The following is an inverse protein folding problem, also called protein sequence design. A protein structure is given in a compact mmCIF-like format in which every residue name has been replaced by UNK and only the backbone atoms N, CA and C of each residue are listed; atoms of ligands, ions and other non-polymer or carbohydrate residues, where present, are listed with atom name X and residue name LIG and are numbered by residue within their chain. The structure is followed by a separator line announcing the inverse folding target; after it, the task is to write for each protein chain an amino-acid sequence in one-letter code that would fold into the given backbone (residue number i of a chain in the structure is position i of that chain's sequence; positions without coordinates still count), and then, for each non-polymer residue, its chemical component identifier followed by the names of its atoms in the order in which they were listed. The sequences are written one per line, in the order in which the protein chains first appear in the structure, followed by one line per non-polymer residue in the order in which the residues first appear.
data_IF_621607701418
#
_entry.id   IF_621607701418
#
_cell.length_a   1.000
_cell.length_b   1.000
_cell.length_c   1.000
_cell.angle_alpha   90.00
_cell.angle_beta   90.00
_cell.angle_gamma   90.00
#
_symmetry.space_group_name_H-M   'P 1'
#
loop_
_entity.id
_entity.type
_entity.pdbx_description
1 polymer ?
#
# COMPACT_ATOMS: atom_id res chain seq x y z
N UNK A 1 -12.94 -4.56 2.46
CA UNK A 1 -11.83 -4.76 3.17
C UNK A 1 -10.35 -4.83 2.54
N UNK A 2 -9.37 -4.12 3.24
CA UNK A 2 -7.98 -4.30 3.09
C UNK A 2 -7.38 -5.49 2.84
N UNK A 3 -6.89 -5.55 1.48
CA UNK A 3 -6.25 -6.64 1.28
C UNK A 3 -4.98 -6.85 2.22
N UNK A 4 -4.27 -7.91 2.75
CA UNK A 4 -2.85 -8.01 3.33
C UNK A 4 -2.46 -9.08 2.63
N UNK A 5 -0.97 -8.73 2.60
CA UNK A 5 -0.21 -10.17 2.18
C UNK A 5 1.00 -10.04 3.41
N UNK A 6 1.12 -11.47 3.77
CA UNK A 6 1.78 -11.73 4.99
C UNK A 6 2.92 -13.14 4.26
N UNK A 7 3.57 -12.56 4.91
CA UNK A 7 6.10 -12.66 4.61
C UNK A 7 5.99 -13.41 5.51
N UNK A 8 6.77 -14.83 5.89
CA UNK A 8 7.35 -15.46 6.84
C UNK A 8 8.49 -15.14 6.12
N UNK A 9 9.42 -14.72 7.37
CA UNK A 9 11.00 -14.64 7.72
C UNK A 9 11.60 -15.12 8.84
N UNK A 10 11.92 -16.21 8.94
CA UNK A 10 12.63 -16.67 10.18
C UNK A 10 11.32 -17.10 11.39
N UNK A 11 11.52 -16.43 12.41
CA UNK A 11 10.59 -16.81 13.43
C UNK A 11 9.19 -15.33 13.40
N UNK A 12 9.53 -15.03 12.47
CA UNK A 12 8.40 -13.62 12.05
C UNK A 12 8.05 -13.64 10.91
N UNK A 13 6.43 -13.22 10.91
CA UNK A 13 5.72 -13.31 10.13
C UNK A 13 5.44 -11.73 9.97
N UNK A 14 5.59 -11.51 8.36
CA UNK A 14 5.22 -9.88 8.27
C UNK A 14 4.89 -9.63 7.42
N UNK A 15 3.18 -8.89 7.97
CA UNK A 15 1.84 -8.52 7.70
C UNK A 15 1.83 -6.78 6.82
N UNK A 16 2.18 -7.31 5.55
CA UNK A 16 1.78 -6.22 4.52
C UNK A 16 0.69 -5.50 4.30
N UNK A 17 0.47 -4.08 4.61
CA UNK A 17 -0.72 -3.64 3.82
C UNK A 17 -0.57 -2.11 4.29
N UNK A 18 -1.62 -1.40 3.17
CA UNK A 18 -1.54 0.19 3.06
C UNK A 18 -2.73 0.18 3.42
N UNK A 19 -2.39 1.49 4.54
CA UNK A 19 -3.97 2.14 4.47
C UNK A 19 -3.82 3.40 4.04
N UNK A 20 -4.96 4.48 4.30
CA UNK A 20 -4.65 6.02 3.96
C UNK A 20 -3.45 6.95 4.38
N UNK A 21 -3.41 6.67 5.49
CA UNK A 21 -2.35 7.07 6.27
C UNK A 21 -1.75 6.63 5.72
N UNK A 22 -0.74 5.20 5.89
CA UNK A 22 0.83 4.94 5.04
C UNK A 22 0.38 5.68 3.70
N UNK A 23 -0.64 5.21 2.35
CA UNK A 23 -0.24 5.49 1.53
C UNK A 23 -0.09 7.49 1.59
N UNK A 24 -0.58 8.05 2.15
CA UNK A 24 -0.53 9.89 2.54
C UNK A 24 1.07 10.00 2.71
N UNK A 25 1.22 8.95 3.52
CA UNK A 25 3.23 9.61 4.14
C UNK A 25 4.10 8.98 2.69
N UNK A 26 4.04 7.90 1.85
CA UNK A 26 4.50 7.23 0.96
C UNK A 26 4.52 8.63 -0.43
N UNK A 27 3.22 8.64 -0.53
CA UNK A 27 2.91 10.68 -1.33
C UNK A 27 4.13 11.31 -0.71
N UNK A 28 4.03 12.00 0.37
CA UNK A 28 4.73 13.49 0.89
C UNK A 28 6.12 12.73 1.15
N UNK A 29 6.64 11.19 0.81
CA UNK A 29 7.61 11.00 0.76
C UNK A 29 8.50 10.99 -0.64
N UNK A 30 7.58 11.41 -1.63
CA UNK A 30 8.14 11.01 -2.98
C UNK A 30 7.54 10.14 -3.84
N UNK A 31 6.60 9.37 -2.99
CA UNK A 31 6.39 8.29 -3.97
C UNK A 31 5.36 8.59 -5.11
N UNK A 32 5.36 8.14 -6.32
CA UNK A 32 4.38 8.26 -7.25
C UNK A 32 3.99 7.07 -8.00
N UNK A 33 2.71 6.43 -7.96
CA UNK A 33 2.48 5.10 -8.92
C UNK A 33 3.01 5.25 -10.25
N UNK A 34 2.89 6.32 -11.14
CA UNK A 34 2.83 7.01 -11.98
C UNK A 34 4.26 6.29 -12.47
N UNK A 35 5.46 6.85 -11.83
CA UNK A 35 6.86 6.62 -12.01
C UNK A 35 7.11 5.50 -12.13
N UNK A 36 6.16 4.43 -11.13
CA UNK A 36 7.06 3.15 -11.29
C UNK A 36 7.50 2.35 -12.69
N UNK A 37 7.21 2.40 -13.74
CA UNK A 37 7.87 1.88 -14.22
C UNK A 37 8.73 2.90 -14.83
N UNK A 38 8.59 4.25 -15.19
CA UNK A 38 10.28 4.97 -15.57
C UNK A 38 11.47 5.02 -14.45
N UNK A 39 10.80 4.84 -13.04
CA UNK A 39 11.76 5.01 -12.24
C UNK A 39 12.29 3.81 -10.97
N UNK A 40 12.10 2.61 -11.94
CA UNK A 40 11.83 1.22 -11.05
C UNK A 40 12.77 1.08 -9.79
N UNK A 41 14.06 1.46 -10.17
CA UNK A 41 15.31 1.81 -8.87
C UNK A 41 14.60 2.08 -7.12
N UNK A 42 13.34 3.47 -7.42
CA UNK A 42 13.78 4.39 -6.52
C UNK A 42 12.11 3.69 -6.12
N UNK A 43 11.26 3.85 -7.01
CA UNK A 43 9.48 3.28 -6.53
C UNK A 43 9.21 2.19 -6.47
N UNK A 44 10.30 1.15 -6.91
CA UNK A 44 9.93 -0.09 -6.55
C UNK A 44 10.35 -0.60 -4.57
N UNK A 45 11.21 0.15 -4.64
CA UNK A 45 11.94 -0.19 -3.09
C UNK A 45 10.48 0.70 -2.40
N UNK A 46 10.35 1.80 -2.51
CA UNK A 46 9.19 2.53 -2.01
C UNK A 46 8.11 2.02 -1.52
N UNK A 47 7.95 1.59 -2.52
CA UNK A 47 6.14 0.69 -2.84
C UNK A 47 6.36 -0.15 -1.50
N UNK A 48 7.57 -1.23 -1.67
CA UNK A 48 7.67 -2.46 -0.94
C UNK A 48 7.90 -1.75 0.53
N UNK A 49 8.57 -1.21 0.82
CA UNK A 49 9.01 -0.71 1.97
C UNK A 49 7.63 0.28 2.90
N UNK A 50 6.99 0.78 1.92
CA UNK A 50 5.99 1.46 2.47
C UNK A 50 4.56 0.42 2.70
N UNK A 51 4.77 -0.69 2.59
CA UNK A 51 3.92 -1.79 2.95
C UNK A 51 4.50 -2.17 4.27
N UNK A 52 5.28 -1.98 4.90
CA UNK A 52 5.42 -2.87 6.05
C UNK A 52 5.59 -1.26 7.15
N UNK A 53 4.60 -0.46 6.47
CA UNK A 53 4.08 1.00 7.76
C UNK A 53 3.39 0.53 8.79
N UNK A 54 2.45 -0.20 8.23
CA UNK A 54 0.82 0.19 9.21
C UNK A 54 0.67 -0.71 10.47
N UNK A 55 2.01 -1.73 9.98
CA UNK A 55 2.48 -2.70 11.09
C UNK A 55 3.87 -3.41 11.43
N UNK A 56 4.81 -2.59 11.11
CA UNK A 56 5.86 -2.60 11.11
C UNK A 56 7.34 -1.66 10.85
N UNK A 57 6.74 -0.85 11.32
CA UNK A 57 6.95 0.39 10.79
C UNK A 57 8.83 0.90 11.68
N UNK A 58 8.78 0.17 12.79
CA UNK A 58 9.62 0.14 12.81
C UNK A 58 11.05 -0.68 12.52
N UNK A 59 10.69 -1.57 11.53
CA UNK A 59 11.83 -2.84 10.76
C UNK A 59 12.52 -1.79 10.18
N UNK A 60 13.83 -2.26 10.30
CA UNK A 60 15.36 -1.75 9.55
C UNK A 60 15.03 -1.73 7.82
N UNK A 61 15.00 -0.52 7.39
CA UNK A 61 15.54 -0.46 5.69
C UNK A 61 16.30 -1.85 5.34
N UNK A 62 17.21 -1.63 5.94
CA UNK A 62 18.31 -3.14 5.49
C UNK A 62 17.49 -4.64 5.55
N UNK A 63 16.38 -4.47 7.01
CA UNK A 63 16.10 -5.69 7.03
C UNK A 63 15.57 -6.19 5.41
N UNK A 64 14.54 -5.11 5.39
CA UNK A 64 13.19 -5.42 4.51
C UNK A 64 14.00 -5.49 2.98
N UNK A 65 15.05 -4.71 2.54
CA UNK A 65 15.38 -5.29 1.37
C UNK A 65 16.26 -6.65 1.27
N UNK A 66 17.01 -7.06 2.57
CA UNK A 66 16.89 -8.66 2.61
C UNK A 66 15.62 -9.61 2.57
N UNK A 67 14.88 -8.92 3.21
CA UNK A 67 13.42 -9.97 2.82
C UNK A 67 13.14 -9.53 1.46
N UNK A 68 13.26 -9.00 0.56
CA UNK A 68 12.85 -8.62 -0.66
C UNK A 68 13.67 -9.41 -1.87
N UNK A 69 15.17 -9.29 -1.21
CA UNK A 69 15.90 -10.28 -2.36
C UNK A 69 15.92 -11.27 -2.33
N UNK A 70 15.40 -11.96 -0.85
CA UNK A 70 15.39 -13.62 -0.73
C UNK A 70 13.96 -13.82 -1.29
N UNK A 71 12.96 -13.40 -2.05
CA UNK A 71 11.88 -13.47 -2.19
C UNK A 71 11.78 -13.78 -3.77
N UNK A 72 10.59 -14.80 -4.34
CA UNK A 72 10.73 -15.40 -5.88
C UNK A 72 9.41 -14.68 -5.79
N UNK A 73 9.11 -15.14 -7.08
CA UNK A 73 8.05 -14.39 -7.53
C UNK A 73 7.73 -12.59 -7.70
N UNK A 74 8.96 -11.98 -7.59
CA UNK A 74 8.68 -10.68 -7.22
C UNK A 74 7.93 -9.91 -8.38
N UNK A 75 7.55 -10.18 -9.67
CA UNK A 75 6.73 -9.54 -10.25
C UNK A 75 5.19 -9.57 -9.79
N UNK A 76 4.99 -11.47 -9.66
CA UNK A 76 3.57 -11.24 -9.31
C UNK A 76 3.14 -10.51 -7.85
N UNK A 77 4.29 -10.23 -6.88
CA UNK A 77 4.02 -9.58 -5.67
C UNK A 77 4.28 -7.95 -6.13
N UNK A 78 4.75 -7.64 -6.76
CA UNK A 78 4.95 -6.15 -7.47
C UNK A 78 3.26 -5.60 -7.70
N UNK A 79 2.77 -6.42 -8.65
CA UNK A 79 1.43 -6.92 -9.00
C UNK A 79 0.51 -6.28 -7.95
N UNK A 80 0.59 -7.09 -7.13
CA UNK A 80 -0.68 -7.38 -5.93
C UNK A 80 -0.13 -5.83 -5.40
N UNK A 81 0.70 -5.53 -4.66
CA UNK A 81 0.73 -4.35 -4.02
C UNK A 81 0.60 -3.12 -4.62
N UNK A 82 0.84 -2.82 -5.88
CA UNK A 82 -0.07 -2.35 -6.74
C UNK A 82 -1.24 -1.81 -6.86
N UNK A 83 -1.98 -3.54 -6.88
CA UNK A 83 -3.38 -2.84 -6.65
C UNK A 83 -3.79 -2.51 -5.20
N UNK A 84 -2.98 -2.75 -4.11
CA UNK A 84 -3.51 -3.10 -2.84
C UNK A 84 -3.32 -1.38 -2.23
N UNK A 85 -2.48 -0.83 -3.01
CA UNK A 85 -2.05 0.82 -2.96
C UNK A 85 -3.15 1.43 -3.93
N UNK A 86 -3.50 0.89 -4.36
CA UNK A 86 -4.75 1.47 -5.79
C UNK A 86 -6.14 1.62 -4.91
N UNK A 87 -6.10 0.49 -4.27
CA UNK A 87 -7.67 0.26 -3.56
C UNK A 87 -7.41 1.36 -2.57
N UNK A 88 -6.37 2.25 -1.65
CA UNK A 88 -6.66 2.97 -0.43
C UNK A 88 -7.37 4.41 -1.73
N UNK A 89 -6.69 4.76 -2.59
CA UNK A 89 -7.70 6.01 -3.12
C UNK A 89 -8.75 5.25 -3.72
N UNK A 90 -8.92 4.23 -4.47
CA UNK A 90 -10.34 4.08 -4.58
C UNK A 90 -11.47 4.30 -3.61
N UNK A 91 -11.16 4.26 -2.52
CA UNK A 91 -11.97 3.80 -1.53
C UNK A 91 -12.28 6.13 -0.92
N UNK A 92 -11.31 6.06 -1.27
CA UNK A 92 -11.58 7.80 -1.05
C UNK A 92 -12.64 8.22 -1.95
N UNK A 93 -12.55 7.66 -3.35
CA UNK A 93 -13.39 8.17 -4.29
C UNK A 93 -14.61 7.30 -4.61
N UNK A 94 -14.94 6.28 -3.31
CA UNK A 94 -16.14 5.69 -3.46
C UNK A 94 -17.27 6.70 -4.04
N UNK A 95 -17.47 6.36 -5.68
CA UNK A 95 -18.81 6.84 -5.47
C UNK A 95 -20.30 5.86 -5.61
N UNK A 96 -20.37 4.65 -5.15
CA UNK A 96 -20.97 3.85 -5.27
C UNK A 96 -22.35 4.21 -4.40
N UNK A 97 -23.42 4.32 -4.54
CA UNK A 97 -24.69 4.74 -4.38
C UNK A 97 -24.91 4.07 -3.01
N UNK A 98 -25.45 4.54 -1.74
CA UNK A 98 -25.73 3.98 -0.44
C UNK A 98 -26.84 3.58 -0.94
N UNK A 99 -27.21 2.04 -0.40
CA UNK A 99 -28.60 1.42 -0.65
C UNK A 99 -29.42 2.06 -0.17
N UNK A 100 -29.63 2.95 1.21
CA UNK A 100 -30.04 3.01 2.19
C UNK A 100 -30.64 5.12 1.29
N UNK A 101 -30.54 4.92 0.72
CA UNK A 101 -30.69 6.41 -0.07
C UNK A 101 -30.88 7.76 0.55
N UNK A 102 -31.54 7.44 1.31
CA UNK A 102 -32.21 9.07 2.66
C UNK A 102 -31.39 9.79 3.23
N UNK A 103 -29.94 8.96 3.50
CA UNK A 103 -29.20 9.50 4.41
C UNK A 103 -27.60 9.80 4.11
N UNK A 104 -27.07 10.53 3.18
CA UNK A 104 -25.93 10.67 3.30
C UNK A 104 -25.20 11.13 4.45
N UNK A 105 -23.92 10.69 4.89
CA UNK A 105 -23.68 11.42 6.01
C UNK A 105 -23.34 12.82 5.47
N UNK A 106 -23.08 13.19 4.48
CA UNK A 106 -22.67 14.42 4.29
C UNK A 106 -23.58 15.44 2.76
N UNK A 107 -23.97 16.71 3.52
CA UNK A 107 -24.61 17.05 2.12
C UNK A 107 -24.31 18.63 1.92
N UNK A 108 -24.32 19.17 0.85
CA UNK A 108 -23.75 20.23 0.48
C UNK A 108 -24.59 21.43 1.12
N UNK A 109 -24.17 22.54 1.46
CA UNK A 109 -25.19 23.69 2.02
C UNK A 109 -24.96 24.71 0.75
N UNK A 110 -26.16 25.45 0.49
CA UNK A 110 -25.98 26.46 -0.43
C UNK A 110 -26.55 27.64 -0.23
#
# INVERSE_FOLDING_TARGET
MAKKIRIPSGDKNYVLEYTRKTASVMERSGFNLDDLTDKPNTMIPMLFRGAFLANHKDTKESTIEKIYDGLTRKTALINELVDMYRATSETLLDDTPLEDEGNPDWETEE
#
